data_IF_406808135242
#
_entry.id   IF_406808135242
#
_cell.length_a   1.000
_cell.length_b   1.000
_cell.length_c   1.000
_cell.angle_alpha   90.00
_cell.angle_beta   90.00
_cell.angle_gamma   90.00
#
_symmetry.space_group_name_H-M   'P 1'
#
loop_
_entity.id
_entity.type
_entity.pdbx_description
1 polymer ?
#
# COMPACT_ATOMS: atom_id res chain seq x y z
N UNK A 1 -53.04 41.84 1.36
CA UNK A 1 -53.45 42.52 0.27
C UNK A 1 -52.56 42.14 -1.04
N UNK A 2 -52.46 41.45 -2.30
CA UNK A 2 -53.50 41.17 -2.83
C UNK A 2 -53.10 40.24 -4.03
N UNK A 3 -53.58 38.87 -4.07
CA UNK A 3 -52.91 38.39 -5.45
C UNK A 3 -54.00 39.30 -6.24
N UNK A 4 -53.07 39.42 -7.90
CA UNK A 4 -53.43 39.47 -9.00
C UNK A 4 -52.81 38.82 -10.08
N UNK A 5 -53.35 38.10 -11.25
CA UNK A 5 -52.34 37.12 -11.98
C UNK A 5 -53.80 37.70 -13.22
N UNK A 6 -53.09 37.15 -14.53
CA UNK A 6 -53.69 37.01 -15.82
C UNK A 6 -53.79 38.76 -16.83
N UNK A 7 -52.79 38.30 -17.77
CA UNK A 7 -53.17 38.28 -19.05
C UNK A 7 -52.33 38.94 -20.34
N UNK A 8 -51.74 38.12 -21.22
CA UNK A 8 -52.41 37.20 -22.33
C UNK A 8 -52.14 38.49 -23.46
N UNK A 9 -51.51 37.98 -24.54
CA UNK A 9 -51.55 37.91 -26.03
C UNK A 9 -51.57 39.13 -26.49
N UNK A 10 -50.77 39.31 -27.77
CA UNK A 10 -51.30 39.58 -29.49
C UNK A 10 -49.78 39.84 -29.85
N UNK A 11 -49.32 39.18 -31.11
CA UNK A 11 -48.86 38.99 -32.18
C UNK A 11 -48.69 40.07 -32.93
N UNK A 12 -47.65 39.66 -34.22
CA UNK A 12 -47.66 39.92 -35.53
C UNK A 12 -46.30 39.77 -35.53
N UNK A 13 -46.58 38.74 -36.64
CA UNK A 13 -45.63 37.70 -38.19
C UNK A 13 -44.83 39.07 -38.55
N UNK A 14 -43.47 38.96 -38.79
CA UNK A 14 -42.95 38.68 -40.27
C UNK A 14 -41.86 37.59 -40.39
N UNK A 15 -42.42 36.65 -41.26
CA UNK A 15 -41.56 35.66 -41.87
C UNK A 15 -40.53 36.21 -42.63
N UNK A 16 -39.32 35.78 -42.49
CA UNK A 16 -38.00 35.69 -43.42
C UNK A 16 -37.52 34.03 -43.50
N UNK A 17 -38.02 33.26 -44.52
CA UNK A 17 -36.85 31.80 -45.00
C UNK A 17 -36.00 32.79 -45.07
N UNK A 18 -34.84 32.15 -44.61
CA UNK A 18 -33.43 31.99 -45.34
C UNK A 18 -33.26 30.45 -45.40
N UNK A 19 -33.24 29.71 -46.44
CA UNK A 19 -32.79 28.72 -46.62
C UNK A 19 -31.39 28.87 -46.49
N UNK A 20 -30.56 28.35 -45.62
CA UNK A 20 -29.40 27.95 -44.95
C UNK A 20 -29.19 26.40 -44.90
N UNK A 21 -27.98 26.49 -46.38
CA UNK A 21 -28.01 24.58 -46.28
C UNK A 21 -27.48 23.90 -44.92
N UNK A 22 -27.52 22.63 -44.93
CA UNK A 22 -27.19 21.71 -44.22
C UNK A 22 -26.01 21.55 -44.74
N UNK A 23 -25.00 21.80 -43.95
CA UNK A 23 -23.71 21.29 -43.39
C UNK A 23 -23.40 20.77 -41.94
N UNK A 24 -23.73 19.59 -42.15
CA UNK A 24 -23.32 18.55 -40.76
C UNK A 24 -22.25 18.50 -40.42
N UNK A 25 -21.49 19.24 -39.72
CA UNK A 25 -20.09 19.09 -39.72
C UNK A 25 -20.38 18.46 -38.14
N UNK A 26 -20.18 16.93 -38.34
CA UNK A 26 -19.72 15.86 -37.17
C UNK A 26 -18.60 16.28 -36.12
N UNK A 27 -18.93 17.28 -35.41
CA UNK A 27 -17.94 17.77 -33.97
C UNK A 27 -17.68 16.73 -33.04
N UNK A 28 -16.43 15.88 -33.55
CA UNK A 28 -15.99 14.38 -32.82
C UNK A 28 -16.23 15.44 -31.44
N UNK A 29 -17.05 15.39 -30.51
CA UNK A 29 -17.20 15.48 -29.56
C UNK A 29 -16.15 15.51 -28.17
N UNK A 30 -15.07 16.30 -28.15
CA UNK A 30 -14.18 16.23 -27.42
C UNK A 30 -14.29 15.64 -26.06
N UNK A 31 -14.21 14.19 -25.75
CA UNK A 31 -14.45 13.81 -24.45
C UNK A 31 -13.27 13.86 -24.06
N UNK A 32 -13.33 15.26 -23.16
CA UNK A 32 -12.55 15.43 -22.51
C UNK A 32 -12.49 14.91 -21.19
N UNK A 33 -12.30 13.05 -20.97
CA UNK A 33 -12.30 12.70 -20.23
C UNK A 33 -11.03 13.57 -19.25
N UNK A 34 -11.81 14.03 -17.89
CA UNK A 34 -11.63 14.82 -16.98
C UNK A 34 -10.08 14.43 -16.96
N UNK A 35 -8.90 14.71 -17.14
CA UNK A 35 -7.44 14.69 -16.93
C UNK A 35 -7.32 14.95 -15.16
N UNK A 36 -7.02 14.11 -13.77
CA UNK A 36 -7.71 14.69 -12.55
C UNK A 36 -6.35 15.76 -12.54
N UNK A 37 -6.75 16.98 -11.79
CA UNK A 37 -5.85 17.89 -11.47
C UNK A 37 -4.63 17.78 -10.70
N UNK A 38 -3.90 17.18 -10.95
CA UNK A 38 -2.44 16.59 -10.49
C UNK A 38 -1.65 15.45 -10.45
N UNK A 39 -1.52 15.51 -11.81
CA UNK A 39 -0.21 14.80 -12.11
C UNK A 39 1.13 14.63 -11.80
N UNK A 40 1.23 15.97 -11.03
CA UNK A 40 2.16 16.36 -10.61
C UNK A 40 2.78 15.43 -9.32
N UNK A 41 3.56 14.75 -8.70
CA UNK A 41 3.69 13.82 -8.04
C UNK A 41 3.51 12.38 -7.90
N UNK A 42 2.48 12.31 -9.01
CA UNK A 42 2.46 10.60 -8.68
C UNK A 42 3.64 9.76 -8.76
N UNK A 43 4.18 8.75 -8.26
CA UNK A 43 5.24 8.07 -8.27
C UNK A 43 5.26 7.13 -9.82
N UNK A 44 6.43 7.36 -10.12
CA UNK A 44 6.48 6.75 -11.35
C UNK A 44 6.49 5.13 -11.61
N UNK A 45 6.24 4.58 -10.48
CA UNK A 45 6.64 3.12 -10.50
C UNK A 45 6.19 2.75 -8.90
N UNK A 46 5.98 1.44 -8.76
CA UNK A 46 5.86 0.99 -7.20
C UNK A 46 6.58 -0.10 -6.62
N UNK A 47 7.31 -0.46 -5.60
CA UNK A 47 7.46 -1.33 -5.20
C UNK A 47 7.10 -2.65 -5.10
N UNK A 48 7.14 -3.84 -5.49
CA UNK A 48 6.63 -5.20 -5.03
C UNK A 48 7.23 -6.20 -4.49
N UNK A 49 6.88 -6.55 -3.49
CA UNK A 49 7.53 -7.64 -2.91
C UNK A 49 7.09 -9.22 -2.99
N UNK A 50 7.93 -10.38 -2.53
CA UNK A 50 7.32 -11.42 -2.45
C UNK A 50 8.07 -12.24 -1.64
N UNK A 51 7.90 -13.07 -0.81
CA UNK A 51 8.20 -14.17 -0.21
C UNK A 51 8.79 -15.34 -1.29
N UNK A 52 9.87 -15.81 -0.98
CA UNK A 52 10.92 -16.74 -1.47
C UNK A 52 10.54 -18.12 -0.45
N UNK A 53 10.40 -17.87 0.30
CA UNK A 53 11.45 -18.74 2.01
C UNK A 53 10.81 -18.13 3.54
N UNK A 54 9.95 -19.15 4.20
CA UNK A 54 9.46 -18.93 5.32
C UNK A 54 10.39 -19.17 6.03
N UNK A 55 11.46 -19.69 6.15
CA UNK A 55 12.23 -20.07 7.31
C UNK A 55 11.94 -21.71 7.35
N UNK A 56 13.61 -21.68 8.39
CA UNK A 56 13.69 -23.26 8.74
C UNK A 56 12.21 -24.01 9.19
N UNK A 57 11.23 -23.74 9.28
CA UNK A 57 9.87 -24.34 9.65
C UNK A 57 8.30 -24.40 9.34
N UNK A 58 7.85 -24.80 9.21
CA UNK A 58 6.13 -24.91 8.79
C UNK A 58 5.40 -24.48 9.54
N UNK A 59 5.98 -23.56 10.58
CA UNK A 59 4.97 -23.24 11.70
C UNK A 59 4.61 -21.67 11.29
N UNK A 60 5.97 -21.40 10.44
CA UNK A 60 5.47 -19.77 10.01
C UNK A 60 4.87 -19.75 8.39
N UNK A 61 3.68 -18.70 8.49
CA UNK A 61 3.23 -18.35 7.22
C UNK A 61 3.28 -17.02 7.14
N UNK A 62 4.59 -16.35 6.22
CA UNK A 62 4.79 -14.98 5.67
C UNK A 62 3.82 -14.55 4.48
N UNK A 63 3.48 -13.79 4.32
CA UNK A 63 2.33 -13.22 3.37
C UNK A 63 3.07 -11.76 2.84
N UNK A 64 3.25 -11.31 2.09
CA UNK A 64 3.30 -9.04 1.63
C UNK A 64 1.63 -8.90 1.24
N UNK A 65 1.76 -7.82 2.24
CA UNK A 65 0.33 -7.10 2.06
C UNK A 65 0.77 -6.31 1.04
N UNK A 66 0.19 -6.35 -0.06
CA UNK A 66 0.13 -5.01 -1.26
C UNK A 66 0.14 -3.74 -0.96
N UNK A 67 0.70 -2.84 -0.59
CA UNK A 67 0.05 -1.44 -0.98
C UNK A 67 1.36 -0.37 -0.78
N UNK A 68 1.05 1.03 -1.21
CA UNK A 68 2.27 1.66 -1.67
C UNK A 68 3.71 1.44 -0.93
N UNK A 69 3.49 1.34 0.05
CA UNK A 69 4.52 0.80 1.04
C UNK A 69 4.11 -0.80 1.11
N UNK A 70 4.79 -2.00 0.77
CA UNK A 70 4.42 -3.18 1.22
C UNK A 70 4.53 -3.17 2.71
N UNK A 71 3.93 -4.48 3.52
CA UNK A 71 3.65 -4.71 4.85
C UNK A 71 4.14 -5.71 4.56
N UNK A 72 4.48 -6.70 5.36
CA UNK A 72 4.42 -8.08 5.72
C UNK A 72 3.55 -8.73 6.64
N UNK A 73 2.52 -9.68 6.39
CA UNK A 73 2.09 -10.20 7.74
C UNK A 73 2.58 -11.98 7.99
N UNK A 74 2.86 -12.11 9.14
CA UNK A 74 3.40 -13.49 9.77
C UNK A 74 2.20 -14.01 10.43
N UNK A 75 1.88 -15.03 10.57
CA UNK A 75 0.93 -16.10 11.09
C UNK A 75 2.05 -17.37 12.01
N UNK A 76 2.02 -17.16 13.07
CA UNK A 76 2.81 -18.47 13.50
C UNK A 76 1.98 -19.20 14.85
N UNK A 77 2.50 -19.90 14.34
CA UNK A 77 1.20 -21.52 14.98
C UNK A 77 2.13 -22.38 15.25
N UNK A 78 3.45 -22.36 15.92
CA UNK A 78 4.31 -23.10 16.96
C UNK A 78 4.11 -22.91 18.32
N UNK A 79 4.67 -24.20 19.21
CA UNK A 79 4.34 -24.09 20.28
C UNK A 79 5.53 -23.31 20.88
N UNK A 80 6.72 -23.25 20.19
CA UNK A 80 7.71 -22.49 21.06
C UNK A 80 7.80 -20.90 20.47
N UNK A 81 8.43 -20.30 21.28
CA UNK A 81 8.41 -18.45 20.84
C UNK A 81 9.42 -18.81 19.72
N UNK A 82 8.71 -17.63 18.91
CA UNK A 82 9.38 -17.34 17.46
C UNK A 82 9.80 -15.65 17.68
N UNK A 83 11.66 -15.30 17.76
CA UNK A 83 11.69 -14.44 17.54
C UNK A 83 12.17 -13.56 16.44
N UNK A 84 11.43 -12.54 15.95
CA UNK A 84 11.98 -11.44 14.61
C UNK A 84 13.06 -10.57 15.45
N UNK A 85 14.17 -10.54 14.35
CA UNK A 85 15.15 -9.56 14.54
C UNK A 85 15.59 -8.33 13.79
N UNK A 86 15.60 -7.17 14.00
CA UNK A 86 15.96 -6.12 13.03
C UNK A 86 17.18 -6.74 12.30
N UNK A 87 17.68 -5.24 11.68
CA UNK A 87 18.63 -5.36 11.00
C UNK A 87 20.15 -5.55 11.53
N UNK A 88 19.97 -4.72 13.15
CA UNK A 88 21.43 -4.96 13.63
C UNK A 88 21.48 -5.95 14.39
N UNK A 89 20.42 -7.14 14.40
CA UNK A 89 20.32 -8.47 14.78
C UNK A 89 19.89 -8.41 16.49
N UNK A 90 19.18 -6.60 16.65
CA UNK A 90 18.17 -6.78 17.85
C UNK A 90 17.08 -7.69 17.84
N UNK A 91 16.61 -8.06 19.23
CA UNK A 91 15.02 -8.96 19.20
C UNK A 91 14.22 -7.77 18.66
N UNK A 92 13.14 -8.01 17.74
CA UNK A 92 12.43 -6.81 17.53
C UNK A 92 10.72 -7.49 17.61
N UNK A 93 10.19 -8.51 16.85
CA UNK A 93 9.17 -8.94 17.81
C UNK A 93 9.23 -10.16 18.47
N UNK A 94 8.67 -10.98 18.86
CA UNK A 94 8.60 -12.45 19.76
C UNK A 94 7.01 -12.81 19.48
N UNK A 95 6.55 -13.99 18.74
CA UNK A 95 5.58 -14.71 18.06
C UNK A 95 5.66 -15.58 19.09
N UNK A 96 4.57 -15.65 19.43
CA UNK A 96 3.71 -16.86 20.29
C UNK A 96 2.77 -17.33 19.78
N UNK A 97 1.74 -18.69 20.35
CA UNK A 97 1.19 -19.06 19.21
C UNK A 97 -0.53 -18.29 19.51
N UNK A 98 -0.52 -16.98 20.99
CA UNK A 98 -1.84 -16.48 20.99
C UNK A 98 -1.16 -15.38 21.29
N UNK A 99 -0.16 -15.00 21.04
CA UNK A 99 0.09 -13.50 21.12
C UNK A 99 1.15 -13.23 20.33
N UNK A 100 1.37 -11.45 20.15
CA UNK A 100 2.05 -10.79 19.80
C UNK A 100 3.03 -10.03 20.59
N UNK A 101 4.38 -9.95 20.86
CA UNK A 101 5.11 -8.53 21.71
C UNK A 101 6.21 -8.12 21.11
N UNK A 102 6.21 -6.26 21.06
CA UNK A 102 7.30 -5.87 20.79
C UNK A 102 7.92 -5.37 21.32
N UNK A 103 9.76 -5.11 20.80
CA UNK A 103 10.69 -4.66 21.85
C UNK A 103 10.92 -3.08 21.48
N UNK A 104 10.33 -2.20 22.23
CA UNK A 104 10.42 -1.12 22.49
C UNK A 104 11.96 -0.14 22.22
N UNK A 105 12.73 -1.40 22.58
CA UNK A 105 14.49 -0.61 22.09
C UNK A 105 14.89 -1.21 21.21
N UNK A 106 14.20 -1.90 20.12
CA UNK A 106 14.65 -2.11 18.38
C UNK A 106 14.19 -0.91 17.85
N UNK A 107 15.42 -0.47 17.25
CA UNK A 107 14.94 0.67 16.12
C UNK A 107 14.07 0.61 15.17
N UNK A 108 13.31 -0.65 14.95
CA UNK A 108 12.30 -0.90 14.38
C UNK A 108 10.92 -0.85 15.07
N UNK A 109 10.90 -0.01 16.36
CA UNK A 109 10.07 0.23 17.18
C UNK A 109 8.78 1.32 16.15
N UNK A 110 9.65 2.07 16.10
CA UNK A 110 8.93 3.12 15.50
C UNK A 110 8.39 3.17 14.76
N UNK A 111 8.56 1.93 13.77
CA UNK A 111 7.89 1.67 12.45
C UNK A 111 6.34 1.25 12.70
N UNK A 112 5.87 1.11 13.88
CA UNK A 112 4.82 0.03 14.16
C UNK A 112 4.27 1.43 15.11
N UNK A 113 2.25 1.32 14.65
CA UNK A 113 1.44 1.97 14.92
C UNK A 113 1.68 2.62 16.60
N UNK A 114 1.92 1.39 17.42
CA UNK A 114 2.08 1.48 19.33
C UNK A 114 3.11 2.37 19.55
N UNK A 115 3.99 2.70 18.78
CA UNK A 115 5.39 3.58 19.39
C UNK A 115 4.32 5.00 19.08
N UNK A 116 3.24 5.33 18.49
CA UNK A 116 2.78 6.76 18.50
C UNK A 116 1.88 6.84 20.11
N UNK A 117 1.71 6.43 20.69
CA UNK A 117 0.53 6.02 21.88
C UNK A 117 1.60 6.19 23.13
N UNK A 118 3.05 5.70 22.86
CA UNK A 118 3.75 5.38 24.43
C UNK A 118 4.93 5.34 24.27
N UNK A 119 5.61 6.36 25.01
CA UNK A 119 7.41 6.19 25.08
C UNK A 119 7.44 5.14 25.76
N UNK A 120 8.35 4.31 25.85
CA UNK A 120 8.48 2.99 26.58
C UNK A 120 9.24 3.17 27.91
N UNK A 121 8.32 2.95 28.56
CA UNK A 121 9.16 3.53 30.20
C UNK A 121 10.74 2.72 29.95
N UNK A 122 11.78 3.19 30.75
CA UNK A 122 12.99 2.99 30.57
C UNK A 122 12.93 1.38 31.56
N UNK A 123 12.74 0.50 31.16
CA UNK A 123 12.59 -0.81 31.90
C UNK A 123 11.41 -1.51 31.25
N UNK A 124 10.64 -1.10 30.68
CA UNK A 124 9.83 -1.89 30.06
C UNK A 124 10.34 -3.21 28.51
N UNK A 125 10.04 -3.99 29.19
CA UNK A 125 10.80 -5.55 28.16
C UNK A 125 10.27 -5.64 26.96
N UNK A 126 8.76 -5.42 26.88
CA UNK A 126 7.88 -6.18 25.88
C UNK A 126 6.76 -5.53 25.80
N UNK A 127 6.06 -4.81 24.56
CA UNK A 127 4.40 -4.59 24.66
C UNK A 127 3.56 -5.10 23.55
N UNK A 128 2.81 -5.89 24.29
CA UNK A 128 1.73 -6.90 23.46
C UNK A 128 0.93 -6.06 22.12
N UNK A 129 1.57 -6.29 20.90
CA UNK A 129 1.03 -5.79 19.50
C UNK A 129 -0.02 -6.73 18.88
N UNK A 130 -0.07 -8.07 19.20
CA UNK A 130 -1.14 -8.96 18.65
C UNK A 130 -1.89 -9.68 19.91
N UNK A 131 -3.30 -10.11 19.59
CA UNK A 131 -4.53 -10.58 20.72
C UNK A 131 -3.93 -12.13 20.32
N UNK A 132 -3.74 -12.24 18.82
CA UNK A 132 -3.36 -13.98 18.61
C UNK A 132 -1.68 -13.91 18.00
N UNK A 133 -1.31 -15.35 17.34
CA UNK A 133 0.12 -16.07 16.99
C UNK A 133 0.05 -14.48 15.27
N UNK A 134 -1.00 -13.96 14.90
CA UNK A 134 -0.56 -13.13 13.60
C UNK A 134 -0.18 -11.60 14.04
N UNK A 135 0.83 -11.15 13.14
CA UNK A 135 0.83 -10.18 12.95
C UNK A 135 1.27 -9.01 12.00
N UNK A 136 0.82 -7.64 11.22
CA UNK A 136 1.52 -7.43 10.08
C UNK A 136 1.97 -6.29 10.26
N UNK A 137 3.03 -5.58 9.83
CA UNK A 137 3.67 -4.45 10.00
C UNK A 137 4.36 -3.69 8.54
N UNK A 138 4.54 -2.72 8.59
CA UNK A 138 6.08 -2.53 6.96
C UNK A 138 7.18 -2.65 7.60
N UNK A 139 8.08 -3.66 7.20
CA UNK A 139 9.12 -3.49 7.72
C UNK A 139 9.96 -2.64 6.61
N UNK A 140 10.96 -2.07 7.53
CA UNK A 140 12.16 -1.29 6.57
C UNK A 140 12.50 -1.97 5.52
N UNK A 141 12.94 -2.83 5.51
CA UNK A 141 13.69 -4.05 4.14
C UNK A 141 12.52 -4.21 3.21
N UNK A 142 11.50 -4.39 3.17
CA UNK A 142 10.70 -4.43 2.10
C UNK A 142 10.49 -2.57 1.56
N UNK A 143 11.09 -1.35 1.70
CA UNK A 143 10.83 -0.26 1.49
C UNK A 143 11.82 0.25 0.03
N UNK A 144 10.99 1.08 -0.54
CA UNK A 144 11.88 1.63 -1.66
C UNK A 144 13.26 1.81 -1.80
N UNK A 145 13.78 2.81 -0.91
CA UNK A 145 15.24 2.93 -0.93
C UNK A 145 15.77 1.98 -1.40
N UNK A 146 15.55 0.77 -0.88
CA UNK A 146 16.52 -0.53 -1.22
C UNK A 146 16.50 -0.79 -2.66
N UNK A 147 15.50 -0.47 -3.67
CA UNK A 147 15.58 -0.37 -4.82
C UNK A 147 15.15 0.52 -5.76
N UNK A 148 16.37 1.21 -6.21
CA UNK A 148 16.10 2.34 -6.65
C UNK A 148 16.46 2.83 -8.16
N UNK A 149 16.60 1.34 -9.39
CA UNK A 149 16.97 0.94 -10.71
C UNK A 149 15.32 0.43 -10.99
N UNK A 150 14.66 0.76 -11.98
CA UNK A 150 13.74 0.24 -13.01
C UNK A 150 14.03 -0.91 -13.33
N UNK A 151 13.72 -2.21 -13.14
CA UNK A 151 13.28 -3.56 -13.53
C UNK A 151 14.55 -4.44 -13.00
N UNK A 152 15.20 -3.79 -11.77
CA UNK A 152 16.22 -4.54 -10.80
C UNK A 152 14.92 -5.42 -9.91
N UNK A 153 15.95 -5.81 -9.52
CA UNK A 153 15.12 -6.79 -8.32
C UNK A 153 16.93 -7.23 -7.33
N UNK A 154 16.02 -7.10 -6.27
CA UNK A 154 17.13 -6.94 -4.56
C UNK A 154 16.55 -8.15 -3.96
N UNK A 155 17.47 -8.86 -3.40
CA UNK A 155 17.35 -9.94 -2.06
C UNK A 155 16.90 -9.04 -1.01
N UNK A 156 16.24 -9.48 0.02
CA UNK A 156 15.88 -9.53 1.35
C UNK A 156 15.13 -10.63 2.35
N UNK A 157 15.79 -10.25 3.32
CA UNK A 157 16.19 -11.12 4.20
C UNK A 157 16.01 -10.33 5.66
N UNK A 158 14.92 -11.53 6.17
CA UNK A 158 14.30 -11.03 7.65
C UNK A 158 14.82 -12.02 8.55
N UNK A 159 15.66 -12.06 9.52
CA UNK A 159 16.00 -13.23 10.42
C UNK A 159 15.26 -13.54 11.31
N UNK A 160 15.08 -14.86 12.00
CA UNK A 160 13.90 -15.74 12.70
C UNK A 160 14.79 -16.28 13.30
N UNK A 161 14.10 -16.46 14.84
CA UNK A 161 14.89 -17.66 15.68
C UNK A 161 13.77 -18.31 16.14
N UNK A 162 13.58 -19.53 15.95
CA UNK A 162 12.48 -20.24 17.02
C UNK A 162 13.35 -21.00 18.20
N UNK A 163 13.04 -20.76 19.97
CA UNK A 163 13.98 -20.44 20.66
C UNK A 163 15.63 -20.45 20.82
N UNK A 164 16.15 -21.87 21.03
CA UNK A 164 17.72 -21.61 20.94
C UNK A 164 17.77 -22.51 19.66
N UNK A 165 17.41 -22.50 18.60
CA UNK A 165 17.45 -23.42 16.90
C UNK A 165 18.53 -22.32 16.41
N UNK A 166 19.75 -22.90 15.84
CA UNK A 166 19.83 -22.19 14.79
C UNK A 166 19.12 -20.76 13.98
N UNK A 167 19.91 -19.24 14.12
CA UNK A 167 18.97 -18.01 13.46
C UNK A 167 18.98 -18.97 11.79
N UNK A 168 17.44 -18.84 11.44
CA UNK A 168 16.92 -18.74 9.83
C UNK A 168 16.40 -17.53 9.37
N UNK A 169 15.85 -17.70 8.17
CA UNK A 169 15.45 -16.12 7.78
C UNK A 169 14.33 -16.64 6.89
N UNK A 170 13.03 -15.26 6.97
CA UNK A 170 12.27 -15.21 5.83
C UNK A 170 12.52 -14.33 4.88
N UNK A 171 12.63 -15.17 3.91
CA UNK A 171 13.51 -14.53 3.17
C UNK A 171 12.45 -14.31 1.67
N UNK A 172 13.14 -13.07 0.43
CA UNK A 172 12.44 -13.31 -0.65
C UNK A 172 12.97 -12.03 -1.62
N UNK A 173 12.32 -11.42 -2.45
CA UNK A 173 12.50 -10.51 -2.94
C UNK A 173 11.76 -9.22 -3.31
N UNK A 174 12.63 -8.31 -4.13
CA UNK A 174 11.55 -6.89 -3.90
C UNK A 174 11.97 -6.41 -5.32
N UNK A 175 10.88 -5.76 -6.21
CA UNK A 175 10.75 -5.67 -7.63
C UNK A 175 10.90 -4.05 -7.59
N UNK A 176 10.89 -3.46 -8.65
CA UNK A 176 10.43 -2.18 -9.10
C UNK A 176 9.97 -2.23 -10.20
N UNK A 177 8.49 -1.43 -10.62
CA UNK A 177 7.80 -1.67 -11.63
C UNK A 177 7.25 -0.32 -11.92
N UNK A 178 7.78 0.19 -13.29
CA UNK A 178 7.28 1.28 -13.61
C UNK A 178 5.63 1.28 -13.65
N UNK A 179 4.80 2.28 -13.43
CA UNK A 179 3.01 2.39 -13.53
C UNK A 179 2.92 2.32 -15.11
N UNK A 180 2.02 1.91 -15.81
CA UNK A 180 1.87 1.90 -17.16
C UNK A 180 1.38 3.57 -17.40
N UNK A 181 2.44 3.59 -18.92
CA UNK A 181 2.09 4.84 -19.35
C UNK A 181 1.20 4.20 -20.51
N UNK A 182 0.00 5.04 -20.36
CA UNK A 182 -1.16 5.12 -21.00
C UNK A 182 -1.21 5.06 -22.75
N UNK A 183 0.38 5.23 -23.30
CA UNK A 183 1.02 5.15 -24.67
C UNK A 183 1.06 3.02 -24.72
N UNK A 184 0.75 2.58 -23.80
CA UNK A 184 0.84 0.95 -24.27
C UNK A 184 -0.57 0.47 -24.48
N UNK A 185 -1.43 1.21 -24.17
CA UNK A 185 -2.80 0.86 -24.70
C UNK A 185 -3.42 1.01 -25.50
N UNK A 186 -2.54 0.41 -26.66
CA UNK A 186 -3.42 0.30 -27.74
C UNK A 186 -2.90 -0.92 -28.65
N UNK A 187 -4.16 -1.84 -28.16
CA UNK A 187 -4.21 -3.17 -28.70
C UNK A 187 -4.75 -3.27 -30.30
N UNK A 188 -4.24 -3.81 -31.16
CA UNK A 188 -4.52 -4.14 -32.26
C UNK A 188 -6.14 -4.55 -33.03
#
# INVERSE_FOLDING_TARGET
MKRMNVRQARSAIKAMLMTSAMLTTMVAGQSSAHQPPGAEGAPEGFVRANVLHGGDTEAIRAVILDAPRPAIMVNYQGEEMLTVFDSDNQPFLRFHHDRVEANPQSRYWTSLPQSKGSAPDAGQAWVRVSGSGSFGWVDPRLSEERIKTPDSTVEWRIPVRQEQKPMAAITGQLSWRPLPTTADSTHP
#
